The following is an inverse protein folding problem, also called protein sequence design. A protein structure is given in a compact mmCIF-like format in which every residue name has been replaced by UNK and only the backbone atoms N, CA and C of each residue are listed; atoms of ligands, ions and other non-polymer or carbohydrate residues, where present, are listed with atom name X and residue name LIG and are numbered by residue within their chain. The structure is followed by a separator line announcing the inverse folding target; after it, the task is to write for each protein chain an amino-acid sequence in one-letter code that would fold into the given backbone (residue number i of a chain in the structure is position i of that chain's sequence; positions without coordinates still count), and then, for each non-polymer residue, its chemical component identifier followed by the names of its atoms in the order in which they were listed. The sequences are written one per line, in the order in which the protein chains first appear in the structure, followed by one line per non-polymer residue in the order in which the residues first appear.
data_IF_198949435365
#
_entry.id   IF_198949435365
#
_cell.length_a   1.000
_cell.length_b   1.000
_cell.length_c   1.000
_cell.angle_alpha   90.00
_cell.angle_beta   90.00
_cell.angle_gamma   90.00
#
_symmetry.space_group_name_H-M   'P 1'
#
loop_
_entity.id
_entity.type
_entity.pdbx_description
1 polymer ?
#
# COMPACT_ATOMS: atom_id res chain seq x y z
N UNK A 1 -22.71 -15.38 8.11
CA UNK A 1 -21.94 -15.34 6.97
C UNK A 1 -20.73 -14.34 7.07
N UNK A 2 -20.01 -14.37 6.96
CA UNK A 2 -18.97 -12.85 6.75
C UNK A 2 -19.68 -11.58 6.20
N UNK A 3 -20.71 -11.73 4.97
CA UNK A 3 -20.95 -10.72 4.35
C UNK A 3 -21.93 -10.04 5.01
N UNK A 4 -22.34 -10.45 5.92
CA UNK A 4 -23.20 -10.26 7.23
C UNK A 4 -22.69 -8.77 8.06
N UNK A 5 -21.40 -9.45 8.46
CA UNK A 5 -20.99 -8.31 9.33
C UNK A 5 -19.80 -7.35 8.89
N UNK A 6 -20.34 -7.20 8.13
CA UNK A 6 -19.29 -5.95 7.13
C UNK A 6 -21.01 -4.92 6.30
N UNK A 7 -20.89 -3.46 7.12
CA UNK A 7 -21.86 -2.99 6.81
C UNK A 7 -21.28 -1.80 5.53
N UNK A 8 -20.26 -1.68 5.07
CA UNK A 8 -19.36 -1.14 3.97
C UNK A 8 -18.00 -1.27 3.82
N UNK A 9 -17.59 -1.01 2.71
CA UNK A 9 -16.38 -1.32 2.05
C UNK A 9 -15.37 0.14 1.78
N UNK A 10 -14.28 0.50 2.02
CA UNK A 10 -13.75 1.59 1.66
C UNK A 10 -12.31 1.25 1.49
N UNK A 11 -12.13 1.01 0.24
CA UNK A 11 -10.57 0.60 0.08
C UNK A 11 -10.08 1.33 -0.42
N UNK A 12 -9.05 1.57 0.51
CA UNK A 12 -8.13 2.96 -0.01
C UNK A 12 -6.52 2.45 -0.75
N UNK A 13 -6.34 3.18 -1.88
CA UNK A 13 -5.27 2.85 -2.64
C UNK A 13 -5.00 1.39 -2.89
N UNK A 14 -6.31 0.58 -3.31
CA UNK A 14 -6.44 -1.02 -3.36
C UNK A 14 -7.17 -1.45 -4.88
N UNK A 15 -6.59 -2.65 -5.29
CA UNK A 15 -6.80 -3.35 -7.03
C UNK A 15 -7.24 -4.38 -6.05
N UNK A 16 -8.46 -4.61 -6.70
CA UNK A 16 -9.14 -6.25 -7.28
C UNK A 16 -8.46 -7.20 -7.67
N UNK A 17 -7.21 -6.45 -8.39
CA UNK A 17 -6.20 -7.67 -9.31
C UNK A 17 -4.85 -7.00 -9.31
N UNK A 18 -4.17 -7.99 -8.99
CA UNK A 18 -2.61 -7.51 -8.75
C UNK A 18 -2.09 -7.80 -10.41
N UNK A 19 -0.78 -7.09 -10.47
CA UNK A 19 0.22 -7.47 -12.01
C UNK A 19 0.95 -7.87 -11.31
N UNK A 20 1.37 -8.75 -9.85
CA UNK A 20 2.99 -8.85 -9.69
C UNK A 20 3.13 -10.16 -10.60
N UNK A 21 4.77 -10.21 -11.11
CA UNK A 21 4.91 -10.70 -11.71
C UNK A 21 6.17 -12.05 -10.49
N UNK A 22 6.39 -12.87 -11.10
CA UNK A 22 7.37 -13.67 -10.16
C UNK A 22 8.44 -13.58 -10.29
N UNK A 23 8.81 -13.61 -11.56
CA UNK A 23 10.32 -12.57 -11.83
C UNK A 23 10.66 -11.08 -10.69
N UNK A 24 9.68 -10.14 -10.37
CA UNK A 24 9.76 -9.17 -9.85
C UNK A 24 9.45 -9.46 -7.88
N UNK A 25 9.45 -10.89 -7.70
CA UNK A 25 9.57 -11.66 -6.48
C UNK A 25 10.42 -11.71 -6.27
N UNK A 26 10.68 -12.62 -7.24
CA UNK A 26 12.50 -13.01 -7.03
C UNK A 26 13.40 -12.24 -7.01
N UNK A 27 13.48 -10.95 -7.66
CA UNK A 27 14.18 -10.30 -7.63
C UNK A 27 14.47 -9.38 -6.04
N UNK A 28 13.55 -9.44 -5.36
CA UNK A 28 13.23 -8.77 -4.06
C UNK A 28 13.55 -10.35 -3.15
N UNK A 29 13.78 -11.52 -3.36
CA UNK A 29 14.51 -12.50 -2.19
C UNK A 29 15.48 -12.24 -2.31
N UNK A 30 16.21 -12.70 -3.78
CA UNK A 30 17.69 -12.35 -4.45
C UNK A 30 18.42 -10.84 -3.78
N UNK A 31 17.79 -10.10 -3.71
CA UNK A 31 18.35 -8.94 -2.97
C UNK A 31 18.55 -9.15 -1.23
N UNK A 32 17.36 -9.64 -1.10
CA UNK A 32 17.62 -10.28 0.67
C UNK A 32 18.77 -11.14 0.86
N UNK A 33 19.01 -12.14 -0.16
CA UNK A 33 19.75 -13.47 -0.33
C UNK A 33 21.71 -12.73 -0.17
N UNK A 34 21.30 -11.83 -0.76
CA UNK A 34 22.70 -11.17 -1.21
C UNK A 34 23.37 -10.61 0.14
N UNK A 35 22.33 -10.38 1.27
CA UNK A 35 22.87 -9.46 2.78
C UNK A 35 23.83 -10.39 3.57
N UNK A 36 24.67 -9.88 3.99
CA UNK A 36 25.26 -10.60 5.24
C UNK A 36 24.36 -11.09 5.81
N UNK A 37 24.61 -12.22 6.65
CA UNK A 37 23.96 -13.18 7.25
C UNK A 37 22.50 -13.16 7.31
N UNK A 38 21.98 -13.28 6.03
CA UNK A 38 21.06 -13.72 5.42
C UNK A 38 20.53 -15.33 5.49
N UNK A 39 21.16 -16.36 6.23
CA UNK A 39 21.46 -17.85 6.11
C UNK A 39 19.91 -18.08 6.08
N UNK A 40 19.22 -18.50 4.58
CA UNK A 40 18.64 -18.98 4.42
C UNK A 40 17.30 -18.04 4.47
N UNK A 41 16.86 -17.26 5.83
CA UNK A 41 16.00 -16.10 5.77
C UNK A 41 16.12 -16.33 7.54
N UNK A 42 17.14 -16.90 8.14
CA UNK A 42 17.46 -17.19 9.37
C UNK A 42 18.11 -16.42 9.81
N UNK A 43 18.12 -14.92 9.69
CA UNK A 43 19.20 -14.05 10.20
C UNK A 43 18.89 -13.47 11.68
N UNK A 44 18.07 -13.87 12.24
CA UNK A 44 17.74 -13.29 13.43
C UNK A 44 18.47 -13.03 14.37
N UNK A 45 18.64 -12.78 15.22
CA UNK A 45 20.04 -12.18 16.49
C UNK A 45 21.72 -11.93 15.57
N UNK A 46 21.44 -12.18 14.34
CA UNK A 46 22.96 -11.72 13.87
C UNK A 46 22.10 -10.24 13.27
N UNK A 47 22.62 -9.37 14.15
CA UNK A 47 22.82 -7.96 13.76
C UNK A 47 24.33 -7.56 13.56
N UNK A 48 24.34 -7.39 11.74
CA UNK A 48 25.54 -7.67 10.85
C UNK A 48 25.72 -6.14 10.28
N UNK A 49 26.73 -5.07 10.17
CA UNK A 49 26.81 -4.22 8.91
C UNK A 49 26.44 -4.61 8.11
N UNK A 50 25.98 -3.54 7.46
CA UNK A 50 25.32 -3.92 5.84
C UNK A 50 24.49 -4.91 5.66
N UNK A 51 24.10 -5.82 6.52
CA UNK A 51 23.03 -7.53 6.88
C UNK A 51 21.73 -6.76 6.54
N UNK A 52 20.61 -7.42 6.94
CA UNK A 52 19.22 -7.73 6.77
C UNK A 52 18.65 -6.61 6.87
N UNK A 53 18.92 -6.34 8.65
CA UNK A 53 18.68 -4.89 9.27
C UNK A 53 18.68 -3.61 7.78
N UNK A 54 20.04 -3.46 7.77
CA UNK A 54 20.30 -2.24 6.78
C UNK A 54 19.32 -2.08 5.56
N UNK A 55 19.63 -3.12 5.20
CA UNK A 55 18.74 -3.23 3.64
C UNK A 55 17.31 -3.25 3.90
N UNK A 56 16.38 -4.06 5.01
CA UNK A 56 14.87 -3.44 4.83
C UNK A 56 14.83 -1.77 5.54
N UNK A 57 15.81 -1.32 5.78
CA UNK A 57 16.05 0.40 6.51
C UNK A 57 16.07 1.11 4.95
N UNK A 58 17.07 0.68 4.10
CA UNK A 58 17.20 1.12 2.50
C UNK A 58 15.79 1.29 1.92
N UNK A 59 15.45 0.00 1.81
CA UNK A 59 14.49 -0.35 1.04
C UNK A 59 12.87 0.06 1.52
N UNK A 60 12.41 0.85 3.02
CA UNK A 60 11.76 1.37 3.40
C UNK A 60 12.07 2.71 3.13
N UNK A 61 13.23 3.32 3.24
CA UNK A 61 13.42 4.53 2.80
C UNK A 61 12.55 5.31 1.22
N UNK A 62 13.48 4.01 0.69
CA UNK A 62 13.06 4.52 -1.08
C UNK A 62 11.41 4.45 -0.76
N UNK A 63 10.57 3.29 -0.50
CA UNK A 63 9.28 2.81 -0.08
C UNK A 63 8.34 4.45 0.18
N UNK A 64 8.84 5.14 0.86
CA UNK A 64 8.44 6.02 1.63
C UNK A 64 8.04 7.42 1.11
N UNK A 65 9.36 7.24 0.62
CA UNK A 65 9.89 8.69 -0.73
C UNK A 65 9.11 8.71 -1.72
N UNK A 66 9.03 7.10 -2.44
CA UNK A 66 7.87 7.08 -3.58
C UNK A 66 6.39 7.03 -3.39
N UNK A 67 5.84 6.50 -2.51
CA UNK A 67 4.32 6.56 -1.45
C UNK A 67 4.38 8.25 -1.16
N UNK A 68 5.36 9.23 -1.59
CA UNK A 68 5.00 10.58 -1.43
C UNK A 68 5.09 11.74 -0.33
N UNK A 69 5.52 10.34 1.14
CA UNK A 69 6.20 11.06 2.38
C UNK A 69 7.27 12.02 1.84
N UNK A 70 8.27 11.96 1.07
CA UNK A 70 9.23 12.80 0.29
C UNK A 70 9.21 14.13 0.36
N UNK A 71 7.58 14.43 -0.84
CA UNK A 71 7.18 15.53 -1.27
C UNK A 71 6.50 16.29 -0.25
N UNK A 72 5.53 15.20 0.87
CA UNK A 72 5.25 15.89 2.50
C UNK A 72 6.25 16.43 3.54
N UNK A 73 7.22 15.67 3.17
CA UNK A 73 8.19 16.61 4.04
C UNK A 73 8.99 17.40 3.39
N UNK A 74 9.14 17.28 1.91
CA UNK A 74 10.23 18.95 1.47
C UNK A 74 9.00 20.17 1.64
N UNK A 75 7.65 20.12 2.14
CA UNK A 75 6.65 21.13 2.05
C UNK A 75 6.36 21.60 3.58
N UNK A 76 6.80 20.78 4.44
CA UNK A 76 6.30 20.65 5.88
C UNK A 76 7.46 21.21 6.44
N UNK A 77 9.02 20.71 6.29
CA UNK A 77 10.04 20.63 7.15
C UNK A 77 11.09 21.18 6.33
N UNK A 78 11.90 22.71 6.74
CA UNK A 78 12.44 23.43 5.79
C UNK A 78 14.14 22.64 6.18
N UNK A 79 14.93 22.39 6.83
CA UNK A 79 16.08 21.82 6.79
C UNK A 79 15.94 19.96 6.46
N UNK A 80 16.95 20.02 5.21
CA UNK A 80 16.84 18.54 4.32
C UNK A 80 17.55 17.68 5.26
N UNK A 81 18.34 17.85 6.74
CA UNK A 81 18.88 16.81 7.28
C UNK A 81 17.80 15.96 8.25
N UNK A 82 17.25 17.51 8.55
CA UNK A 82 16.11 16.96 9.58
C UNK A 82 14.81 16.20 8.47
N UNK A 83 14.63 15.96 7.46
CA UNK A 83 13.72 15.48 6.45
C UNK A 83 14.57 14.03 6.53
N UNK A 84 15.68 14.03 6.29
CA UNK A 84 16.79 12.32 6.23
C UNK A 84 16.26 11.98 7.35
N UNK A 85 16.43 12.30 8.53
CA UNK A 85 16.36 11.73 9.82
C UNK A 85 14.94 11.47 10.19
N UNK A 86 14.35 12.30 10.35
CA UNK A 86 12.05 11.56 10.23
C UNK A 86 12.24 10.41 8.92
N UNK A 87 12.90 10.55 8.11
CA UNK A 87 12.35 9.25 6.87
C UNK A 87 12.87 7.93 7.46
N UNK A 88 14.43 8.02 7.90
CA UNK A 88 15.18 6.86 8.58
C UNK A 88 14.35 6.42 10.02
N UNK A 89 14.40 7.47 10.78
CA UNK A 89 14.21 6.97 11.58
C UNK A 89 12.38 6.13 11.66
N UNK A 90 11.80 6.51 10.35
CA UNK A 90 10.15 5.67 10.45
C UNK A 90 11.33 4.53 9.68
N UNK A 91 11.58 4.64 9.27
CA UNK A 91 12.27 3.36 8.09
C UNK A 91 13.02 2.44 9.31
N UNK A 92 13.77 2.83 10.25
CA UNK A 92 14.33 1.28 11.26
C UNK A 92 12.94 1.27 12.08
N UNK A 93 12.12 2.49 12.70
CA UNK A 93 11.11 1.85 13.93
C UNK A 93 10.45 0.41 12.82
N UNK A 94 10.22 0.94 11.63
CA UNK A 94 9.42 -0.44 10.72
C UNK A 94 10.42 -1.52 10.32
N UNK A 95 11.53 -1.37 10.17
CA UNK A 95 12.70 -2.78 9.90
C UNK A 95 12.47 -3.54 11.45
N UNK A 96 12.53 -2.93 12.51
CA UNK A 96 12.33 -3.87 14.09
C UNK A 96 10.84 -4.12 14.29
N UNK A 97 10.15 -3.87 13.53
CA UNK A 97 9.19 -4.49 14.03
C UNK A 97 8.43 -5.42 12.98
N UNK A 98 9.11 -5.59 11.59
CA UNK A 98 8.57 -6.12 10.53
C UNK A 98 9.78 -7.01 10.12
N UNK A 99 9.87 -8.33 9.12
CA UNK A 99 10.09 -9.52 9.19
C UNK A 99 10.46 -9.37 7.57
N UNK A 100 11.76 -9.40 7.03
CA UNK A 100 12.01 -9.57 5.79
C UNK A 100 11.72 -11.18 5.39
N UNK A 101 11.17 -12.43 5.66
CA UNK A 101 10.62 -13.27 5.31
C UNK A 101 9.28 -13.40 4.96
N UNK A 102 8.77 -12.85 6.17
CA UNK A 102 7.22 -12.13 6.30
C UNK A 102 6.98 -11.45 4.94
N UNK A 103 7.90 -10.46 4.61
CA UNK A 103 7.68 -9.36 3.30
C UNK A 103 7.48 -10.52 1.72
N UNK A 104 8.78 -11.19 1.71
CA UNK A 104 8.76 -12.23 0.59
C UNK A 104 7.91 -12.71 0.47
N UNK A 105 7.16 -13.82 2.00
CA UNK A 105 5.96 -14.36 1.78
C UNK A 105 4.88 -13.72 1.34
N UNK A 106 4.55 -12.61 1.99
CA UNK A 106 3.55 -11.34 1.23
C UNK A 106 3.26 -11.19 -0.25
N UNK A 107 4.40 -10.98 -0.73
CA UNK A 107 4.62 -10.16 -2.02
C UNK A 107 4.55 -11.90 -2.41
N UNK A 108 5.12 -13.39 -2.59
CA UNK A 108 4.76 -14.41 -3.41
C UNK A 108 3.38 -14.46 -2.97
N UNK A 109 2.63 -14.34 -2.16
CA UNK A 109 0.90 -14.48 -2.02
C UNK A 109 0.16 -13.57 -2.57
N UNK A 110 0.86 -12.39 -3.29
CA UNK A 110 0.29 -11.41 -4.37
C UNK A 110 0.50 -12.07 -6.15
N UNK A 111 1.02 -13.17 -6.69
CA UNK A 111 1.22 -13.90 -7.27
C UNK A 111 -0.15 -14.68 -7.65
N UNK A 112 -0.43 -13.61 -8.87
CA UNK A 112 -1.85 -13.95 -9.44
C UNK A 112 -2.88 -13.85 -8.73
N UNK A 113 -2.80 -12.97 -8.13
CA UNK A 113 -3.96 -12.70 -7.26
C UNK A 113 -5.02 -11.77 -7.96
N UNK A 114 -6.27 -12.73 -7.92
CA UNK A 114 -7.22 -12.18 -8.94
C UNK A 114 -8.97 -12.65 -8.24
N UNK A 115 -9.15 -10.94 -8.04
CA UNK A 115 -10.97 -11.26 -6.85
C UNK A 115 -11.62 -10.56 -8.11
N UNK A 116 -11.33 -10.68 -9.37
CA UNK A 116 -12.33 -10.61 -10.23
C UNK A 116 -13.55 -11.52 -10.48
N UNK A 117 -13.32 -12.64 -10.23
CA UNK A 117 -14.12 -14.18 -10.21
C UNK A 117 -14.98 -13.93 -9.06
N UNK A 118 -14.24 -13.36 -7.81
CA UNK A 118 -15.77 -13.70 -6.49
C UNK A 118 -16.33 -12.17 -6.19
N UNK A 119 -15.98 -10.99 -6.99
CA UNK A 119 -16.58 -9.79 -7.11
C UNK A 119 -17.67 -9.76 -6.63
N UNK A 120 -18.89 -10.99 -7.42
CA UNK A 120 -20.43 -10.61 -7.02
C UNK A 120 -20.25 -11.13 -5.94
N UNK A 121 -19.80 -11.80 -5.08
CA UNK A 121 -20.10 -11.79 -3.32
C UNK A 121 -19.36 -11.33 -2.63
N UNK A 122 -19.19 -9.97 -3.00
CA UNK A 122 -19.50 -8.84 -2.24
C UNK A 122 -21.12 -7.97 -2.25
N UNK A 123 -21.41 -7.90 -0.77
CA UNK A 123 -22.83 -7.35 -0.56
C UNK A 123 -22.54 -6.63 -0.11
N UNK A 124 -21.91 -5.63 1.04
CA UNK A 124 -21.86 -4.41 1.21
C UNK A 124 -21.77 -3.48 0.16
N UNK A 125 -21.86 -1.73 0.33
CA UNK A 125 -21.75 -0.55 -0.53
C UNK A 125 -20.04 -0.80 -0.26
N UNK A 126 -19.59 -0.10 -1.78
CA UNK A 126 -18.35 0.05 -1.87
C UNK A 126 -18.13 1.35 -2.44
N UNK A 127 -17.27 2.04 -1.91
CA UNK A 127 -16.24 3.57 -2.07
C UNK A 127 -14.85 2.73 -2.21
N UNK A 128 -14.66 2.67 -3.58
CA UNK A 128 -13.42 2.76 -4.10
C UNK A 128 -12.39 4.29 -4.11
N UNK A 129 -10.96 4.40 -3.40
CA UNK A 129 -10.78 5.92 -3.43
C UNK A 129 -9.06 5.65 -3.76
N UNK A 130 -8.65 6.24 -4.67
CA UNK A 130 -7.20 6.49 -5.75
C UNK A 130 -6.56 7.53 -5.62
N UNK A 131 -5.41 8.01 -5.30
CA UNK A 131 -5.08 9.60 -5.43
C UNK A 131 -4.62 9.35 -7.31
N UNK A 132 -4.58 10.79 -7.77
CA UNK A 132 -4.05 10.83 -9.10
C UNK A 132 -2.67 10.49 -9.09
N UNK A 133 -2.07 10.93 -8.34
CA UNK A 133 -0.32 10.95 -8.50
C UNK A 133 0.20 9.88 -8.05
N UNK A 134 -0.19 8.59 -7.49
CA UNK A 134 -0.25 7.18 -6.75
C UNK A 134 0.59 6.33 -8.16
N UNK A 135 1.86 6.66 -7.33
CA UNK A 135 2.78 5.65 -8.47
C UNK A 135 2.43 4.02 -8.37
N UNK A 136 2.01 3.50 -7.39
CA UNK A 136 2.04 2.31 -6.91
C UNK A 136 0.79 1.97 -7.65
N UNK A 137 -0.42 2.50 -6.99
CA UNK A 137 -1.77 2.16 -7.77
C UNK A 137 -2.41 3.02 -8.98
N UNK A 138 -2.62 2.69 -9.86
CA UNK A 138 -2.46 3.91 -11.06
C UNK A 138 -4.34 4.05 -10.76
N UNK A 139 -4.32 5.38 -10.63
CA UNK A 139 -5.65 5.84 -10.69
C UNK A 139 -6.71 5.29 -12.04
N UNK A 140 -6.10 5.49 -13.16
CA UNK A 140 -6.96 4.73 -14.40
C UNK A 140 -7.85 3.55 -14.11
N UNK A 141 -7.23 2.67 -12.83
CA UNK A 141 -7.48 1.37 -12.59
C UNK A 141 -9.13 1.39 -11.74
N UNK A 142 -9.40 3.03 -11.54
CA UNK A 142 -10.40 3.11 -10.09
C UNK A 142 -11.92 2.94 -11.09
N UNK A 143 -12.56 3.71 -12.09
CA UNK A 143 -13.74 3.85 -12.81
C UNK A 143 -13.91 2.15 -13.38
N UNK A 144 -13.21 1.65 -13.95
CA UNK A 144 -12.85 0.50 -14.64
C UNK A 144 -13.25 -0.64 -13.30
N UNK A 145 -12.89 -0.92 -12.47
CA UNK A 145 -12.72 -1.77 -11.27
C UNK A 145 -14.58 -1.40 -10.56
N UNK A 146 -15.00 -0.01 -10.55
CA UNK A 146 -15.65 0.03 -10.28
C UNK A 146 -17.26 -0.63 -11.20
N UNK A 147 -17.18 -0.35 -12.16
CA UNK A 147 -17.72 -0.93 -13.23
C UNK A 147 -18.00 -2.15 -13.49
N UNK A 148 -16.56 -3.42 -13.12
CA UNK A 148 -16.92 -4.41 -13.22
C UNK A 148 -17.72 -4.47 -11.86
N UNK A 149 -17.38 -4.48 -10.72
CA UNK A 149 -18.39 -4.52 -9.45
C UNK A 149 -20.05 -4.29 -9.70
N UNK A 150 -20.10 -2.99 -10.51
CA UNK A 150 -21.43 -3.02 -11.04
C UNK A 150 -21.97 -4.26 -11.46
N UNK A 151 -21.57 -4.18 -12.54
CA UNK A 151 -22.08 -5.46 -13.52
C UNK A 151 -21.70 -6.72 -12.56
N UNK A 152 -21.38 -7.03 -11.41
CA UNK A 152 -21.80 -8.11 -10.85
C UNK A 152 -22.65 -7.75 -9.55
N UNK A 153 -23.36 -7.10 -9.34
CA UNK A 153 -24.58 -6.23 -8.53
C UNK A 153 -24.14 -5.82 -7.10
N UNK A 154 -22.65 -5.37 -7.39
CA UNK A 154 -22.01 -4.35 -6.07
C UNK A 154 -22.41 -3.00 -6.46
N UNK A 155 -23.17 -2.37 -5.21
CA UNK A 155 -23.23 -1.17 -4.89
C UNK A 155 -22.32 -0.18 -5.01
N UNK A 156 -21.24 -0.15 -5.93
CA UNK A 156 -19.54 0.45 -5.83
C UNK A 156 -20.34 2.18 -6.72
N UNK A 157 -19.06 2.52 -5.70
CA UNK A 157 -18.70 4.26 -6.51
C UNK A 157 -16.87 4.11 -6.29
N UNK A 158 -16.32 5.21 -7.25
CA UNK A 158 -15.46 5.53 -7.58
C UNK A 158 -14.87 7.04 -6.55
N UNK A 159 -14.26 7.43 -6.41
CA UNK A 159 -13.35 8.40 -5.99
C UNK A 159 -12.38 8.74 -5.92
N UNK A 160 -11.74 9.94 -6.73
CA UNK A 160 -10.33 9.95 -6.98
C UNK A 160 -10.18 11.55 -6.23
N UNK A 161 -9.02 11.43 -5.75
CA UNK A 161 -8.45 12.78 -4.78
C UNK A 161 -7.26 13.16 -5.85
N UNK A 162 -7.35 14.31 -5.82
CA UNK A 162 -6.63 15.54 -6.21
C UNK A 162 -5.72 15.86 -5.48
N UNK A 163 -4.39 15.18 -5.43
CA UNK A 163 -3.29 14.94 -4.55
C UNK A 163 -1.68 15.06 -4.79
N UNK A 164 -1.25 15.90 -4.60
CA UNK A 164 0.71 15.60 -5.36
C UNK A 164 1.27 14.67 -4.02
N UNK A 165 0.85 14.34 -2.94
CA UNK A 165 1.30 13.31 -2.38
C UNK A 165 1.26 11.87 -2.56
N UNK A 166 0.82 11.57 -3.79
CA UNK A 166 0.56 10.18 -4.41
C UNK A 166 -0.38 9.18 -3.40
N UNK A 167 0.23 8.20 -3.41
CA UNK A 167 -0.01 6.83 -2.50
C UNK A 167 -0.27 7.05 -0.75
N UNK A 168 0.49 8.15 -0.22
CA UNK A 168 0.21 8.54 1.26
C UNK A 168 -0.75 9.85 0.88
N UNK A 169 -1.33 10.22 -0.07
CA UNK A 169 -2.28 11.19 -0.52
C UNK A 169 -3.71 11.43 0.50
N UNK A 170 -4.03 10.26 0.06
CA UNK A 170 -5.68 9.83 0.90
C UNK A 170 -5.49 10.08 2.89
N UNK A 171 -4.04 10.17 2.78
CA UNK A 171 -3.89 9.95 4.43
C UNK A 171 -3.30 11.37 4.63
N UNK A 172 -2.40 12.04 3.83
CA UNK A 172 -2.40 13.39 4.29
C UNK A 172 -3.14 14.44 3.92
N UNK A 173 -3.83 14.61 2.84
CA UNK A 173 -5.16 14.77 2.23
C UNK A 173 -6.21 14.65 2.48
N UNK A 174 -6.47 14.33 3.95
CA UNK A 174 -7.77 13.67 4.40
C UNK A 174 -8.75 14.46 4.14
N UNK A 175 -9.10 15.41 4.46
CA UNK A 175 -9.56 16.69 4.47
C UNK A 175 -10.60 16.74 2.68
N UNK A 176 -9.45 16.60 1.80
CA UNK A 176 -10.29 16.68 0.63
C UNK A 176 -11.24 15.40 -0.04
N UNK A 177 -11.15 14.48 0.94
CA UNK A 177 -12.37 13.58 0.65
C UNK A 177 -12.88 13.30 2.10
N UNK A 178 -13.01 13.70 3.02
CA UNK A 178 -13.88 13.63 3.99
C UNK A 178 -15.10 13.62 4.12
N UNK A 179 -16.12 14.37 3.26
CA UNK A 179 -16.75 14.87 3.25
C UNK A 179 -17.45 13.71 2.07
N UNK A 180 -16.68 13.12 1.11
CA UNK A 180 -17.46 12.17 0.33
C UNK A 180 -17.05 10.58 0.82
N UNK A 181 -16.51 10.71 2.02
CA UNK A 181 -16.68 9.57 3.28
C UNK A 181 -17.93 9.82 3.89
N UNK A 182 -17.40 10.88 4.29
CA UNK A 182 -19.05 10.81 5.49
C UNK A 182 -20.58 10.66 4.49
N UNK A 183 -20.25 11.54 3.28
CA UNK A 183 -21.82 11.00 2.55
C UNK A 183 -22.20 9.88 2.24
N UNK A 184 -21.25 8.60 2.12
CA UNK A 184 -21.35 7.72 1.35
C UNK A 184 -21.36 7.08 2.72
N UNK A 185 -20.49 7.15 4.05
CA UNK A 185 -21.50 6.53 5.64
C UNK A 185 -22.87 6.53 5.79
N UNK A 186 -23.59 8.06 5.78
CA UNK A 186 -24.74 8.25 5.74
C UNK A 186 -25.84 7.87 5.42
N UNK A 187 -25.70 7.41 4.05
CA UNK A 187 -26.28 5.94 3.29
C UNK A 187 -26.45 5.07 3.67
N UNK A 188 -25.55 4.38 4.84
CA UNK A 188 -25.34 3.09 5.38
C UNK A 188 -26.48 2.98 5.88
N UNK A 189 -27.59 1.67 6.27
CA UNK A 189 -28.40 1.43 7.16
C UNK A 189 -27.95 1.10 8.29
#
# INVERSE_FOLDING_TARGET
HPSERMRALVPIAGVIKRATKPEQVQAIIDRYAACPGWNGGHYYGNEIDGGVFDRMVADRIERLTNYGIGTHLADTVSDPAERERIIRGRAETWAREFDANSLYILYRAGIGSDMTPLAGNIKAPLLNVLADTDSVVDVALGQPTVDLLKSKGVDAEFHEIKTRYGHAGPMIDADLWADKLRAFLDRIP
#
